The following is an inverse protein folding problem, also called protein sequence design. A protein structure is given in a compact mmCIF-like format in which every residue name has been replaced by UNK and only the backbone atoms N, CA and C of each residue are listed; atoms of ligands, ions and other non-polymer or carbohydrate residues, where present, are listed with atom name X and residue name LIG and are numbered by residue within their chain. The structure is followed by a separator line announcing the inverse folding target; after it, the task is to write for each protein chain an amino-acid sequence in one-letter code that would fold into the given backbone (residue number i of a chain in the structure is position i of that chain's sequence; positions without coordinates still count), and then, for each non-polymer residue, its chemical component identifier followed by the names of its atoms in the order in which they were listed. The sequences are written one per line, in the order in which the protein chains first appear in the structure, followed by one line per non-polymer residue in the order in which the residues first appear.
data_IF_368486504962
#
_entry.id   IF_368486504962
#
_cell.length_a   1.000
_cell.length_b   1.000
_cell.length_c   1.000
_cell.angle_alpha   90.00
_cell.angle_beta   90.00
_cell.angle_gamma   90.00
#
_symmetry.space_group_name_H-M   'P 1'
#
loop_
_entity.id
_entity.type
_entity.pdbx_description
1 polymer ?
#
# COMPACT_ATOMS: atom_id res chain seq x y z
N UNK A 1 70.73 -21.44 -20.63
CA UNK A 1 69.86 -21.02 -19.48
C UNK A 1 68.96 -21.24 -19.49
N UNK A 2 67.58 -22.19 -18.69
CA UNK A 2 67.29 -22.27 -18.93
C UNK A 2 65.96 -21.28 -17.96
N UNK A 3 64.78 -20.58 -18.23
CA UNK A 3 64.35 -19.53 -17.55
C UNK A 3 63.44 -20.25 -16.47
N UNK A 4 64.26 -20.13 -15.24
CA UNK A 4 63.54 -20.69 -13.94
C UNK A 4 61.82 -20.64 -14.19
N UNK A 5 60.71 -21.01 -14.27
CA UNK A 5 59.31 -21.57 -14.18
C UNK A 5 59.55 -20.92 -12.45
N UNK A 6 58.73 -19.53 -12.70
CA UNK A 6 58.19 -18.66 -11.36
C UNK A 6 56.94 -19.81 -10.84
N UNK A 7 57.27 -20.69 -10.30
CA UNK A 7 56.48 -21.73 -9.46
C UNK A 7 55.75 -20.76 -8.57
N UNK A 8 54.55 -20.37 -8.76
CA UNK A 8 53.56 -19.28 -8.00
C UNK A 8 52.99 -20.13 -6.68
N UNK A 9 53.85 -19.67 -5.57
CA UNK A 9 53.45 -20.09 -4.60
C UNK A 9 51.85 -19.70 -3.76
N UNK A 10 50.97 -21.02 -3.47
CA UNK A 10 49.96 -20.68 -3.40
C UNK A 10 49.72 -21.20 -2.00
N UNK A 11 51.48 -21.56 -1.22
CA UNK A 11 50.69 -22.04 -0.06
C UNK A 11 50.30 -21.14 0.99
N UNK A 12 50.18 -20.03 0.61
CA UNK A 12 49.96 -18.81 1.91
C UNK A 12 48.42 -18.64 1.66
N UNK A 13 47.41 -19.11 0.25
CA UNK A 13 46.38 -19.16 0.87
C UNK A 13 45.53 -20.76 1.30
N UNK A 14 45.95 -21.49 2.04
CA UNK A 14 45.99 -22.28 2.87
C UNK A 14 45.67 -21.76 4.79
N UNK A 15 45.87 -20.52 4.80
CA UNK A 15 45.72 -19.90 6.20
C UNK A 15 44.77 -19.32 5.88
N UNK A 16 44.11 -18.98 5.10
CA UNK A 16 42.63 -18.33 4.70
C UNK A 16 41.65 -19.38 5.03
N UNK A 17 40.49 -18.66 5.92
CA UNK A 17 39.53 -19.21 6.38
C UNK A 17 38.20 -19.49 5.32
N UNK A 18 38.57 -18.44 4.46
CA UNK A 18 37.50 -18.75 2.45
C UNK A 18 37.82 -19.83 2.31
N UNK A 19 36.82 -20.50 1.76
CA UNK A 19 37.33 -21.53 0.12
C UNK A 19 37.38 -20.31 -0.84
N UNK A 20 39.16 -21.17 -1.58
CA UNK A 20 39.20 -20.70 -2.54
C UNK A 20 39.97 -21.60 -3.27
N UNK A 21 39.69 -21.49 -4.78
CA UNK A 21 40.13 -21.88 -5.55
C UNK A 21 40.76 -20.84 -6.87
N UNK A 22 41.99 -21.70 -7.33
CA UNK A 22 42.49 -20.87 -8.19
C UNK A 22 42.58 -21.41 -9.95
N UNK A 23 42.13 -21.11 -10.87
CA UNK A 23 42.09 -21.74 -12.33
C UNK A 23 43.25 -21.14 -13.27
N UNK A 24 43.78 -22.08 -14.20
CA UNK A 24 44.30 -20.95 -15.25
C UNK A 24 43.58 -20.48 -16.33
N UNK A 25 43.73 -18.97 -16.43
CA UNK A 25 42.88 -18.69 -17.70
C UNK A 25 43.31 -19.31 -18.82
N UNK A 26 44.31 -19.76 -19.54
CA UNK A 26 44.35 -20.33 -20.59
C UNK A 26 43.90 -21.76 -20.67
N UNK A 27 44.27 -22.51 -19.61
CA UNK A 27 44.12 -24.03 -19.73
C UNK A 27 42.77 -24.32 -19.70
N UNK A 28 41.82 -23.71 -18.68
CA UNK A 28 40.67 -23.93 -17.88
C UNK A 28 40.76 -24.95 -17.29
N UNK A 29 42.05 -25.22 -16.56
CA UNK A 29 41.96 -26.35 -15.36
C UNK A 29 42.46 -25.26 -13.88
N UNK A 30 42.03 -26.75 -13.47
CA UNK A 30 42.03 -26.57 -11.25
C UNK A 30 43.46 -26.31 -11.57
N UNK A 31 44.05 -25.33 -11.15
CA UNK A 31 45.60 -25.09 -10.68
C UNK A 31 45.86 -25.59 -9.31
N UNK A 32 44.51 -24.69 -8.30
CA UNK A 32 45.33 -25.28 -6.51
C UNK A 32 43.65 -24.75 -5.96
N UNK A 33 43.45 -25.38 -5.14
CA UNK A 33 42.86 -24.99 -3.66
C UNK A 33 42.73 -25.35 -2.63
N UNK A 34 42.44 -24.51 -1.89
CA UNK A 34 42.48 -24.66 -0.43
C UNK A 34 41.57 -25.46 0.24
N UNK A 35 42.25 -26.03 1.68
CA UNK A 35 41.48 -26.85 2.80
C UNK A 35 40.00 -26.21 2.88
N UNK A 36 39.69 -25.30 3.09
CA UNK A 36 38.26 -25.10 3.26
C UNK A 36 37.17 -24.67 2.01
N UNK A 37 37.94 -24.76 0.87
CA UNK A 37 36.96 -25.09 -0.51
C UNK A 37 37.58 -26.58 -0.63
N UNK A 38 37.98 -27.58 -0.07
CA UNK A 38 38.00 -28.90 -0.13
C UNK A 38 36.90 -29.53 1.09
N UNK A 39 36.63 -28.83 1.94
CA UNK A 39 35.62 -29.21 3.12
C UNK A 39 33.97 -28.89 2.21
N UNK A 40 33.77 -27.43 1.56
CA UNK A 40 32.57 -27.17 0.98
C UNK A 40 32.78 -27.88 -0.40
N UNK A 41 33.70 -27.87 -0.89
CA UNK A 41 33.46 -29.15 -2.04
C UNK A 41 32.79 -30.96 -1.54
N UNK A 42 33.23 -31.30 -0.97
CA UNK A 42 32.68 -32.49 0.25
C UNK A 42 31.54 -32.39 0.36
N UNK A 43 31.24 -31.48 1.26
CA UNK A 43 29.62 -31.23 1.70
C UNK A 43 28.66 -31.05 0.18
N UNK A 44 29.13 -30.61 -0.74
CA UNK A 44 28.39 -30.09 -2.05
C UNK A 44 27.87 -31.53 -2.34
N UNK A 45 29.22 -32.44 -2.92
CA UNK A 45 29.06 -33.76 -3.38
C UNK A 45 27.97 -34.35 -2.37
N UNK A 46 27.87 -34.22 -1.47
CA UNK A 46 27.30 -34.89 -0.49
C UNK A 46 25.31 -34.72 -0.20
N UNK A 47 25.50 -33.42 -0.80
CA UNK A 47 23.92 -33.15 -0.75
C UNK A 47 23.21 -33.42 -1.36
N UNK A 48 21.78 -34.00 -0.99
CA UNK A 48 20.40 -34.51 -1.60
C UNK A 48 20.55 -33.82 -2.83
N UNK A 49 20.58 -32.70 -2.89
CA UNK A 49 20.32 -31.83 -4.14
C UNK A 49 21.50 -31.37 -5.34
N UNK A 50 22.36 -32.23 -5.49
CA UNK A 50 23.38 -32.83 -6.72
C UNK A 50 23.10 -33.57 -7.62
N UNK A 51 22.10 -33.21 -8.58
CA UNK A 51 21.81 -34.22 -9.78
C UNK A 51 22.71 -34.45 -10.89
N UNK A 52 23.59 -34.05 -10.77
CA UNK A 52 24.62 -34.48 -12.07
C UNK A 52 26.33 -35.03 -11.29
N UNK A 53 26.45 -35.11 -10.29
CA UNK A 53 27.43 -35.43 -9.57
C UNK A 53 28.70 -34.94 -9.94
N UNK A 54 28.74 -33.64 -10.31
CA UNK A 54 29.54 -32.93 -10.66
C UNK A 54 30.31 -32.19 -9.51
N UNK A 55 31.68 -32.33 -10.18
CA UNK A 55 32.92 -31.21 -8.87
C UNK A 55 32.31 -30.10 -8.96
N UNK A 56 32.15 -29.27 -7.56
CA UNK A 56 31.60 -27.74 -7.30
C UNK A 56 32.93 -26.91 -7.98
N UNK A 57 33.77 -26.92 -8.01
CA UNK A 57 34.91 -26.49 -9.04
C UNK A 57 34.80 -26.20 -10.65
N UNK A 58 34.01 -27.01 -10.80
CA UNK A 58 33.65 -27.43 -12.71
C UNK A 58 32.19 -26.41 -12.73
N UNK A 59 31.37 -26.56 -11.97
CA UNK A 59 30.33 -25.97 -11.53
C UNK A 59 30.59 -24.27 -12.02
N UNK A 60 31.25 -24.12 -10.73
CA UNK A 60 31.64 -22.49 -10.41
C UNK A 60 32.40 -21.84 -11.82
N UNK A 61 33.20 -22.75 -12.38
CA UNK A 61 34.26 -22.31 -13.62
C UNK A 61 33.24 -22.29 -14.59
N UNK A 62 32.62 -23.21 -15.22
CA UNK A 62 31.31 -22.74 -16.00
C UNK A 62 30.53 -21.59 -16.06
N UNK A 63 30.07 -21.77 -15.17
CA UNK A 63 28.90 -20.83 -14.93
C UNK A 63 29.58 -18.91 -14.96
N UNK A 64 30.54 -19.43 -14.23
CA UNK A 64 31.23 -17.71 -14.22
C UNK A 64 31.88 -17.82 -15.82
N UNK A 65 32.27 -18.55 -16.06
CA UNK A 65 32.57 -18.16 -17.41
C UNK A 65 31.24 -18.24 -18.72
N UNK A 66 30.06 -18.47 -18.93
CA UNK A 66 29.22 -18.52 -19.09
C UNK A 66 28.57 -17.13 -19.10
N UNK A 67 28.24 -16.53 -17.50
CA UNK A 67 27.47 -15.67 -17.59
C UNK A 67 27.85 -14.06 -17.76
N UNK A 68 29.23 -14.01 -17.77
CA UNK A 68 29.72 -12.87 -17.57
C UNK A 68 29.56 -12.22 -16.56
N UNK A 69 29.74 -12.45 -15.88
CA UNK A 69 29.13 -12.46 -14.02
C UNK A 69 30.37 -12.67 -13.43
N UNK A 70 30.90 -11.69 -12.19
CA UNK A 70 32.03 -11.92 -11.57
C UNK A 70 31.59 -12.78 -10.02
N UNK A 71 30.55 -13.34 -10.27
CA UNK A 71 29.65 -13.35 -8.35
C UNK A 71 28.74 -14.57 -9.35
N UNK A 72 28.72 -16.09 -8.53
CA UNK A 72 27.68 -16.69 -8.23
C UNK A 72 27.49 -17.28 -6.91
N UNK A 73 25.98 -17.69 -6.58
CA UNK A 73 25.40 -17.83 -5.61
C UNK A 73 24.90 -19.31 -5.83
N UNK A 74 25.58 -20.27 -4.37
CA UNK A 74 25.42 -21.34 -4.16
C UNK A 74 24.30 -22.22 -3.17
N UNK A 75 23.31 -22.74 -3.04
CA UNK A 75 23.32 -23.34 -2.36
C UNK A 75 23.56 -24.89 -1.98
N UNK A 76 24.39 -24.92 -0.61
CA UNK A 76 24.68 -26.58 -0.56
C UNK A 76 23.32 -26.64 1.55
N UNK A 77 22.77 -27.81 0.74
CA UNK A 77 21.88 -28.24 1.62
C UNK A 77 22.31 -29.62 2.19
N UNK A 78 22.61 -30.20 3.17
CA UNK A 78 22.80 -31.50 3.66
C UNK A 78 21.61 -31.97 4.96
N UNK A 79 20.81 -31.36 4.41
CA UNK A 79 19.90 -32.08 4.57
C UNK A 79 19.39 -31.79 7.15
N UNK A 80 20.15 -31.33 7.44
CA UNK A 80 20.01 -30.30 8.75
C UNK A 80 20.24 -29.33 8.69
N UNK A 81 21.68 -28.94 7.34
CA UNK A 81 21.95 -27.32 7.51
C UNK A 81 21.95 -26.89 5.93
N UNK A 82 21.37 -25.51 5.99
CA UNK A 82 21.74 -24.89 4.56
C UNK A 82 22.09 -23.73 4.35
N UNK A 83 23.37 -24.30 3.88
CA UNK A 83 24.06 -22.52 3.61
C UNK A 83 24.06 -22.03 1.96
N UNK A 84 24.41 -21.04 2.03
CA UNK A 84 24.49 -19.82 1.30
C UNK A 84 25.90 -19.33 0.56
N UNK A 85 26.59 -20.23 -0.42
CA UNK A 85 27.92 -19.33 -0.44
C UNK A 85 27.64 -18.47 -1.74
N UNK A 86 28.92 -17.37 -1.77
CA UNK A 86 29.07 -16.58 -2.75
C UNK A 86 30.26 -16.93 -3.22
N UNK A 87 30.52 -17.05 -4.43
CA UNK A 87 31.80 -17.54 -5.01
C UNK A 87 31.96 -15.88 -5.66
N UNK A 88 33.17 -15.46 -6.09
CA UNK A 88 33.44 -14.10 -6.81
C UNK A 88 35.25 -14.53 -7.10
N UNK A 89 34.56 -13.97 -8.48
CA UNK A 89 35.70 -14.35 -9.62
C UNK A 89 36.71 -13.36 -9.16
N UNK A 90 38.16 -13.16 -9.60
CA UNK A 90 39.07 -12.02 -9.85
C UNK A 90 40.25 -12.54 -10.82
N UNK A 91 40.33 -11.86 -11.47
CA UNK A 91 41.46 -12.06 -12.83
C UNK A 91 42.59 -11.52 -12.37
N UNK A 92 43.32 -12.36 -11.99
CA UNK A 92 45.28 -11.26 -11.75
C UNK A 92 46.23 -12.58 -12.47
N UNK A 93 46.64 -12.04 -13.68
CA UNK A 93 47.52 -12.42 -14.60
C UNK A 93 47.24 -13.63 -15.24
N UNK A 94 47.55 -14.87 -15.42
CA UNK A 94 47.19 -15.74 -16.15
C UNK A 94 46.47 -16.57 -15.01
N UNK A 95 46.01 -16.49 -14.10
CA UNK A 95 45.01 -17.04 -13.11
C UNK A 95 43.83 -16.44 -12.71
N UNK A 96 42.74 -17.07 -13.05
CA UNK A 96 41.11 -16.90 -12.38
C UNK A 96 41.83 -17.22 -10.71
N UNK A 97 41.15 -16.50 -9.52
CA UNK A 97 41.24 -16.44 -8.14
C UNK A 97 39.61 -16.21 -7.45
N UNK A 98 38.91 -17.34 -7.43
CA UNK A 98 37.80 -17.56 -7.01
C UNK A 98 37.67 -17.39 -5.22
N UNK A 99 37.36 -16.91 -4.96
CA UNK A 99 37.01 -16.90 -3.33
C UNK A 99 35.77 -16.69 -3.07
N UNK A 100 35.46 -17.76 -1.83
CA UNK A 100 33.75 -18.43 -1.59
C UNK A 100 33.29 -17.41 -0.09
N UNK A 101 32.92 -16.77 0.00
CA UNK A 101 32.01 -15.92 1.21
C UNK A 101 30.74 -16.89 1.76
N UNK A 102 30.06 -17.53 2.97
CA UNK A 102 29.17 -18.10 3.92
C UNK A 102 28.54 -16.44 3.90
N UNK A 103 26.76 -16.45 3.10
CA UNK A 103 26.12 -15.43 2.97
C UNK A 103 24.68 -15.90 3.77
N UNK A 104 24.90 -17.05 4.24
CA UNK A 104 23.82 -17.51 5.03
C UNK A 104 23.06 -16.42 5.93
N UNK A 105 23.75 -16.24 6.90
CA UNK A 105 22.98 -15.06 7.66
C UNK A 105 22.52 -13.93 6.72
N UNK A 106 23.62 -13.31 6.07
CA UNK A 106 23.08 -11.88 5.23
C UNK A 106 21.55 -12.03 4.52
N UNK A 107 21.64 -13.38 3.77
CA UNK A 107 20.40 -13.51 3.15
C UNK A 107 18.97 -13.72 4.26
N UNK A 108 19.27 -14.68 4.74
CA UNK A 108 17.95 -15.17 6.03
C UNK A 108 17.94 -13.42 6.75
N UNK A 109 18.89 -12.65 6.82
CA UNK A 109 18.86 -10.94 7.71
C UNK A 109 17.99 -10.19 6.23
N UNK A 110 18.53 -10.37 5.13
CA UNK A 110 18.10 -9.73 4.20
C UNK A 110 16.30 -10.32 3.80
N UNK A 111 16.05 -11.28 4.11
CA UNK A 111 14.85 -12.36 3.83
C UNK A 111 13.99 -11.62 5.35
N UNK A 112 14.15 -11.50 6.57
CA UNK A 112 13.81 -11.12 7.48
C UNK A 112 13.25 -9.89 7.49
N UNK A 113 14.24 -8.75 7.02
CA UNK A 113 13.85 -7.41 6.56
C UNK A 113 13.11 -7.16 6.03
N UNK A 114 13.03 -8.04 4.61
CA UNK A 114 12.03 -7.49 3.38
C UNK A 114 10.44 -7.96 4.09
N UNK A 115 10.52 -9.07 4.72
CA UNK A 115 9.09 -9.00 5.02
C UNK A 115 8.55 -8.79 6.27
N UNK A 116 9.50 -8.06 7.15
CA UNK A 116 9.09 -7.10 8.29
C UNK A 116 8.35 -5.90 7.53
N UNK A 117 9.21 -5.42 6.58
CA UNK A 117 8.80 -4.04 5.76
C UNK A 117 7.38 -4.48 5.35
N UNK A 118 7.57 -5.20 4.66
CA UNK A 118 6.11 -5.27 4.26
C UNK A 118 4.94 -5.68 4.77
N UNK A 119 5.20 -6.49 5.72
CA UNK A 119 4.54 -6.74 7.36
C UNK A 119 3.38 -4.97 8.28
N UNK A 120 5.17 -4.42 7.81
CA UNK A 120 5.06 -2.68 8.56
C UNK A 120 4.10 -1.58 7.31
N UNK A 121 4.11 -2.24 6.28
CA UNK A 121 3.69 -1.59 5.04
C UNK A 121 1.71 -1.88 5.13
N UNK A 122 1.24 -3.17 5.27
CA UNK A 122 0.44 -3.44 5.62
C UNK A 122 -0.22 -3.32 6.90
N UNK A 123 0.50 -3.08 7.78
CA UNK A 123 -0.28 -2.66 9.08
C UNK A 123 -0.59 -1.40 9.30
N UNK A 124 0.01 -0.13 8.13
CA UNK A 124 0.32 1.21 8.26
C UNK A 124 -0.94 1.40 7.35
N UNK A 125 -1.08 0.85 6.22
CA UNK A 125 -2.09 0.84 5.42
C UNK A 125 -3.45 0.62 6.07
N UNK A 126 -3.40 -0.54 6.66
CA UNK A 126 -4.72 -0.73 7.68
C UNK A 126 -5.21 0.55 8.82
N UNK A 127 -4.04 0.74 9.21
CA UNK A 127 -3.89 1.63 10.42
C UNK A 127 -4.80 2.93 9.96
N UNK A 128 -4.57 2.95 8.72
CA UNK A 128 -4.59 4.45 7.76
C UNK A 128 -6.10 4.13 7.35
N UNK A 129 -6.87 3.41 6.97
CA UNK A 129 -8.09 3.09 6.53
C UNK A 129 -8.57 3.28 7.68
N UNK A 130 -8.36 2.27 8.75
CA UNK A 130 -9.61 2.33 10.34
C UNK A 130 -9.34 3.85 10.72
N UNK A 131 -8.68 4.55 10.55
CA UNK A 131 -7.88 6.47 11.22
C UNK A 131 -8.97 6.85 10.33
N UNK A 132 -9.45 6.46 9.01
CA UNK A 132 -9.90 7.60 7.70
C UNK A 132 -11.45 7.04 7.25
N UNK A 133 -11.94 5.91 7.62
CA UNK A 133 -12.88 5.59 7.00
C UNK A 133 -14.25 5.28 8.08
N UNK A 134 -15.02 5.37 8.26
CA UNK A 134 -16.45 5.12 8.78
C UNK A 134 -16.74 4.07 8.93
N UNK A 135 -16.74 3.32 9.42
CA UNK A 135 -16.57 1.59 10.07
C UNK A 135 -17.71 0.87 9.55
N UNK A 136 -19.02 2.00 9.59
CA UNK A 136 -20.25 1.17 9.45
C UNK A 136 -20.50 1.45 7.77
N UNK A 137 -20.49 2.60 7.25
CA UNK A 137 -20.84 3.09 6.08
C UNK A 137 -19.63 3.36 4.99
N UNK A 138 -18.51 2.81 5.58
CA UNK A 138 -17.30 2.39 4.35
C UNK A 138 -17.04 3.61 4.06
N UNK A 139 -17.62 4.75 3.89
CA UNK A 139 -17.23 6.43 3.51
C UNK A 139 -16.29 7.13 4.66
N UNK A 140 -15.30 7.76 3.85
CA UNK A 140 -14.41 8.86 4.75
C UNK A 140 -15.50 9.05 5.50
N UNK A 141 -14.47 9.34 6.80
CA UNK A 141 -14.97 9.66 8.00
C UNK A 141 -14.41 11.19 8.32
N UNK A 142 -14.63 12.02 9.42
CA UNK A 142 -14.51 13.38 9.31
C UNK A 142 -13.40 13.27 9.36
N UNK A 143 -12.26 12.81 10.21
CA UNK A 143 -10.84 13.16 10.20
C UNK A 143 -10.48 13.52 8.48
N UNK A 144 -10.85 11.97 7.48
CA UNK A 144 -10.51 11.78 6.23
C UNK A 144 -10.76 13.23 5.26
N UNK A 145 -11.73 14.00 5.93
CA UNK A 145 -12.76 14.72 5.21
C UNK A 145 -11.43 15.81 5.03
N UNK A 146 -11.14 16.45 6.79
CA UNK A 146 -10.53 17.75 7.08
C UNK A 146 -9.22 17.50 6.29
N UNK A 147 -8.34 16.45 6.32
CA UNK A 147 -6.78 16.07 5.47
C UNK A 147 -7.56 16.08 4.28
N UNK A 148 -8.42 15.31 3.14
CA UNK A 148 -8.70 15.87 1.56
C UNK A 148 -8.71 17.26 1.16
N UNK A 149 -9.92 18.07 2.10
CA UNK A 149 -9.75 19.82 2.30
C UNK A 149 -8.38 20.30 2.75
N UNK A 150 -7.55 20.28 3.17
CA UNK A 150 -6.17 20.70 3.56
C UNK A 150 -5.11 20.76 1.83
N UNK A 151 -5.78 19.31 2.02
CA UNK A 151 -4.24 18.70 0.27
C UNK A 151 -5.11 19.61 -0.69
N UNK A 152 -6.82 19.26 -0.55
CA UNK A 152 -6.87 20.28 -2.16
C UNK A 152 -6.43 21.91 -2.05
N UNK A 153 -6.71 22.23 -0.94
CA UNK A 153 -6.36 23.52 -0.86
C UNK A 153 -5.22 23.94 -1.15
N UNK A 154 -4.34 23.01 -0.98
CA UNK A 154 -2.44 23.14 -1.09
C UNK A 154 -2.17 23.16 -2.36
N UNK A 155 -2.46 22.36 -2.84
CA UNK A 155 -2.42 21.59 -4.32
C UNK A 155 -3.10 22.46 -5.44
N UNK A 156 -3.78 23.05 -5.25
CA UNK A 156 -4.30 24.44 -6.83
C UNK A 156 -4.13 25.55 -5.78
N UNK A 157 -3.74 26.86 -6.66
CA UNK A 157 -3.98 27.85 -6.50
C UNK A 157 -5.30 28.44 -6.53
N UNK A 158 -5.94 28.48 -7.67
CA UNK A 158 -7.49 28.87 -7.82
C UNK A 158 -7.90 27.32 -7.77
N UNK A 159 -8.46 26.96 -6.39
CA UNK A 159 -9.00 26.48 -5.33
C UNK A 159 -10.69 27.06 -5.00
N UNK A 160 -11.74 26.34 -5.73
CA UNK A 160 -13.11 26.05 -5.81
C UNK A 160 -13.76 25.18 -4.98
N UNK A 161 -14.63 25.11 -4.30
CA UNK A 161 -15.00 24.21 -4.01
C UNK A 161 -16.80 24.63 -3.32
N UNK A 162 -17.70 24.17 -3.34
CA UNK A 162 -19.09 23.81 -2.51
C UNK A 162 -18.86 22.50 -1.47
N UNK A 163 -19.29 23.26 0.09
CA UNK A 163 -19.64 22.05 0.85
C UNK A 163 -20.97 22.20 0.94
N UNK A 164 -21.62 20.75 1.07
CA UNK A 164 -23.08 20.54 1.52
C UNK A 164 -22.91 19.62 2.36
N UNK A 165 -23.37 20.34 3.73
CA UNK A 165 -23.72 19.69 4.86
C UNK A 165 -24.90 18.59 4.74
N UNK A 166 -25.60 17.75 4.98
CA UNK A 166 -26.34 17.00 4.91
C UNK A 166 -26.67 16.00 5.93
N UNK A 167 -27.97 16.05 6.13
CA UNK A 167 -29.09 15.23 7.61
C UNK A 167 -29.95 14.55 6.89
N UNK A 168 -29.74 13.28 7.44
CA UNK A 168 -30.87 12.17 7.21
C UNK A 168 -32.17 12.55 7.98
N UNK A 169 -33.26 12.72 6.99
CA UNK A 169 -34.82 13.69 7.66
C UNK A 169 -35.26 12.26 8.44
N UNK A 170 -35.75 12.48 10.32
CA UNK A 170 -36.22 11.67 10.88
C UNK A 170 -35.74 10.36 11.04
N UNK A 171 -34.62 10.81 10.81
CA UNK A 171 -33.83 9.20 11.44
C UNK A 171 -33.93 8.59 12.51
N UNK A 172 -33.96 9.57 13.56
CA UNK A 172 -34.46 8.95 14.65
C UNK A 172 -35.67 8.34 15.22
N UNK A 173 -36.62 8.43 14.28
CA UNK A 173 -37.85 7.61 13.81
C UNK A 173 -37.34 6.17 13.48
N UNK A 174 -36.37 5.91 12.58
CA UNK A 174 -36.37 4.63 12.25
C UNK A 174 -35.66 4.29 13.84
N UNK A 175 -35.14 4.59 13.90
CA UNK A 175 -34.48 3.39 15.40
C UNK A 175 -35.26 3.97 16.07
N UNK A 176 -36.41 4.49 16.51
CA UNK A 176 -37.23 4.41 17.53
C UNK A 176 -38.29 3.40 17.00
N UNK A 177 -38.52 3.54 15.94
CA UNK A 177 -39.49 2.43 15.33
C UNK A 177 -39.16 1.32 15.00
N UNK A 178 -37.80 0.53 14.01
CA UNK A 178 -37.85 -0.25 14.09
C UNK A 178 -36.27 -1.11 14.62
N UNK A 179 -35.31 -0.54 15.41
CA UNK A 179 -34.45 -0.98 15.97
C UNK A 179 -32.96 -0.04 15.24
N UNK A 180 -31.55 -0.07 16.17
CA UNK A 180 -30.82 0.57 15.83
C UNK A 180 -30.21 -0.32 14.45
N UNK A 181 -30.49 -1.39 14.80
CA UNK A 181 -29.92 -2.41 13.34
C UNK A 181 -30.52 -2.18 11.78
N UNK A 182 -31.87 -1.46 12.53
CA UNK A 182 -32.23 -0.97 10.61
C UNK A 182 -31.59 0.46 10.50
N UNK A 183 -31.77 1.24 11.70
CA UNK A 183 -30.88 2.50 11.47
C UNK A 183 -29.74 2.14 10.70
N UNK A 184 -29.01 1.57 11.01
CA UNK A 184 -27.45 1.09 9.96
C UNK A 184 -27.79 0.81 8.62
N UNK A 185 -29.01 -0.07 8.60
CA UNK A 185 -28.77 0.00 7.43
C UNK A 185 -29.73 1.08 6.39
N UNK A 186 -30.45 1.85 7.09
CA UNK A 186 -30.45 3.33 6.44
C UNK A 186 -29.14 3.99 6.22
N UNK A 187 -28.18 4.02 7.05
CA UNK A 187 -26.93 4.49 7.01
C UNK A 187 -25.99 4.43 5.97
N UNK A 188 -26.06 2.67 5.85
CA UNK A 188 -25.41 2.06 4.48
C UNK A 188 -25.94 2.24 3.16
N UNK A 189 -27.10 2.17 3.05
CA UNK A 189 -27.85 2.53 1.90
C UNK A 189 -27.71 3.57 1.50
N UNK A 190 -28.04 4.87 2.40
CA UNK A 190 -27.59 5.65 1.93
C UNK A 190 -26.42 6.20 1.49
N UNK A 191 -25.52 5.79 2.15
CA UNK A 191 -23.76 5.86 1.81
C UNK A 191 -23.51 5.21 0.63
N UNK A 192 -24.04 4.37 0.15
CA UNK A 192 -23.90 3.58 -0.85
C UNK A 192 -24.49 4.34 -2.24
N UNK A 193 -25.47 4.46 -2.46
CA UNK A 193 -26.65 5.29 -2.91
C UNK A 193 -25.87 6.62 -3.46
N UNK A 194 -25.48 7.24 -2.64
CA UNK A 194 -24.68 8.72 -2.90
C UNK A 194 -23.20 8.20 -3.48
N UNK A 195 -21.98 7.13 -2.91
CA UNK A 195 -21.05 6.55 -3.59
C UNK A 195 -21.86 6.42 -5.36
N UNK A 196 -22.55 5.71 -5.73
CA UNK A 196 -23.13 5.39 -6.46
C UNK A 196 -23.40 6.30 -7.57
N UNK A 197 -23.86 7.66 -6.97
CA UNK A 197 -24.27 9.10 -7.91
C UNK A 197 -23.16 10.04 -8.09
N UNK A 198 -22.22 9.81 -7.09
CA UNK A 198 -21.30 10.91 -7.36
C UNK A 198 -19.88 10.60 -8.41
N UNK A 199 -19.27 11.89 -8.92
CA UNK A 199 -17.89 11.14 -9.73
C UNK A 199 -16.68 11.85 -8.45
N UNK A 200 -15.79 11.56 -9.73
CA UNK A 200 -14.24 11.91 -8.80
C UNK A 200 -14.16 13.42 -8.76
N UNK A 201 -14.70 14.19 -8.94
CA UNK A 201 -15.12 15.84 -8.83
C UNK A 201 -15.67 16.03 -7.34
N UNK A 202 -15.54 14.74 -7.06
CA UNK A 202 -16.87 15.24 -5.51
C UNK A 202 -16.14 14.17 -4.56
N UNK A 203 -16.19 14.87 -2.95
CA UNK A 203 -15.33 13.73 -2.20
C UNK A 203 -16.61 14.30 -1.26
N UNK A 204 -17.23 12.40 -0.55
CA UNK A 204 -18.16 12.40 0.50
C UNK A 204 -17.86 10.98 1.65
N UNK A 205 -17.96 12.17 2.47
CA UNK A 205 -17.70 11.68 4.14
C UNK A 205 -19.07 11.18 5.54
N UNK A 206 -18.87 11.37 6.10
CA UNK A 206 -19.91 10.54 6.93
C UNK A 206 -18.85 11.33 8.44
N UNK A 207 -19.86 12.61 9.16
CA UNK A 207 -19.30 13.38 10.51
C UNK A 207 -19.81 13.24 11.57
N UNK A 208 -21.11 11.95 11.48
CA UNK A 208 -20.85 11.09 13.08
C UNK A 208 -22.70 11.04 12.85
N UNK A 209 -23.04 10.30 13.48
CA UNK A 209 -24.80 10.12 13.72
C UNK A 209 -25.18 9.49 12.03
N UNK A 210 -26.16 10.53 11.73
CA UNK A 210 -26.88 10.99 10.25
C UNK A 210 -26.54 11.98 9.42
N UNK A 211 -25.21 12.51 10.03
CA UNK A 211 -24.56 13.83 9.30
C UNK A 211 -23.08 13.23 8.59
N UNK A 212 -23.98 14.06 7.11
CA UNK A 212 -22.78 13.61 6.01
C UNK A 212 -22.44 15.07 5.32
N UNK A 213 -21.22 14.60 4.71
CA UNK A 213 -20.44 16.20 4.09
C UNK A 213 -19.68 15.53 2.94
N UNK A 214 -20.51 16.36 1.41
CA UNK A 214 -20.01 16.36 0.15
C UNK A 214 -19.89 17.57 0.20
N UNK A 215 -18.35 17.28 -0.61
CA UNK A 215 -17.50 18.62 -0.90
C UNK A 215 -17.53 18.10 -2.86
N UNK A 216 -17.64 19.17 -3.55
CA UNK A 216 -17.83 18.86 -5.13
C UNK A 216 -16.60 20.17 -5.32
N UNK A 217 -15.96 19.51 -6.08
CA UNK A 217 -14.74 20.67 -6.46
C UNK A 217 -14.38 20.87 -8.06
N UNK A 218 -13.90 22.62 -7.94
CA UNK A 218 -13.88 22.85 -9.17
C UNK A 218 -15.36 22.76 -10.38
N UNK A 219 -16.51 23.02 -9.49
CA UNK A 219 -17.78 23.01 -10.16
C UNK A 219 -18.33 24.45 -10.12
N UNK A 220 -19.05 25.34 -10.86
CA UNK A 220 -20.10 26.28 -10.76
C UNK A 220 -21.12 25.61 -9.38
N UNK A 221 -21.10 27.24 -8.83
CA UNK A 221 -21.58 27.03 -7.67
C UNK A 221 -23.33 26.30 -7.71
N UNK A 222 -24.08 26.71 -8.79
CA UNK A 222 -25.09 26.48 -9.78
C UNK A 222 -25.11 25.42 -9.84
N UNK A 223 -23.90 24.29 -10.24
CA UNK A 223 -24.13 23.26 -10.85
C UNK A 223 -23.83 22.51 -9.65
N UNK A 224 -23.38 22.71 -8.68
CA UNK A 224 -22.80 21.71 -7.63
C UNK A 224 -24.24 21.73 -6.47
N UNK A 225 -25.41 23.07 -6.49
CA UNK A 225 -26.03 23.32 -5.57
C UNK A 225 -27.53 22.28 -6.38
N UNK A 226 -27.49 22.21 -7.57
CA UNK A 226 -28.31 21.33 -8.64
C UNK A 226 -28.02 19.71 -8.62
N UNK A 227 -26.77 19.36 -8.33
CA UNK A 227 -26.51 18.19 -7.93
C UNK A 227 -26.92 17.65 -6.65
N UNK A 228 -26.94 18.30 -5.79
CA UNK A 228 -27.00 18.44 -4.20
C UNK A 228 -28.86 17.86 -4.73
N UNK A 229 -29.55 18.79 -5.09
CA UNK A 229 -30.78 18.82 -5.75
C UNK A 229 -31.18 17.64 -6.01
N UNK A 230 -30.56 16.87 -7.24
CA UNK A 230 -30.91 15.71 -7.89
C UNK A 230 -30.65 14.25 -7.28
N UNK A 231 -29.10 14.78 -6.20
CA UNK A 231 -29.02 13.67 -4.96
C UNK A 231 -29.98 13.19 -4.61
N UNK A 232 -30.82 14.25 -3.60
CA UNK A 232 -31.88 14.59 -3.07
C UNK A 232 -33.47 13.88 -3.94
N UNK A 233 -33.62 13.94 -5.42
CA UNK A 233 -34.38 13.50 -5.67
C UNK A 233 -33.90 12.20 -5.92
N UNK A 234 -33.29 11.42 -6.46
CA UNK A 234 -33.18 9.84 -6.55
C UNK A 234 -33.26 9.39 -4.88
N UNK A 235 -32.70 9.86 -4.35
CA UNK A 235 -32.56 9.29 -2.66
C UNK A 235 -34.18 9.22 -2.23
N UNK A 236 -35.24 10.54 -2.37
CA UNK A 236 -36.67 10.01 -2.47
C UNK A 236 -37.13 8.80 -3.05
N UNK A 237 -36.84 8.36 -4.54
CA UNK A 237 -36.73 7.04 -4.83
C UNK A 237 -36.51 5.77 -4.02
N UNK A 238 -35.60 5.64 -3.13
CA UNK A 238 -35.25 4.37 -2.51
C UNK A 238 -36.13 4.35 -1.48
N UNK A 239 -36.50 2.82 -1.47
CA UNK A 239 -37.42 1.71 -1.38
C UNK A 239 -36.93 1.45 0.41
N UNK A 240 -36.72 0.95 1.42
CA UNK A 240 -36.28 -0.08 2.57
C UNK A 240 -36.94 -0.65 2.90
N UNK A 241 -36.91 -1.91 2.98
CA UNK A 241 -37.59 -3.33 3.38
C UNK A 241 -38.11 -3.08 4.86
N UNK A 242 -39.01 -2.28 5.61
CA UNK A 242 -38.81 -2.80 7.25
C UNK A 242 -39.04 -3.62 7.18
N UNK A 243 -38.63 -4.52 9.13
CA UNK A 243 -38.82 -5.79 9.37
C UNK A 243 -40.27 -6.65 9.76
N UNK A 244 -41.06 -5.27 9.70
CA UNK A 244 -43.22 -6.04 9.43
C UNK A 244 -43.21 -6.42 7.98
N UNK A 245 -41.89 -6.31 7.10
CA UNK A 245 -42.16 -6.28 5.53
C UNK A 245 -43.55 -5.50 4.44
N UNK A 246 -43.18 -4.22 5.30
CA UNK A 246 -43.65 -3.12 4.74
C UNK A 246 -42.26 -2.66 3.91
N UNK A 247 -42.64 -0.98 2.95
CA UNK A 247 -41.55 -0.09 2.56
C UNK A 247 -41.91 0.80 3.11
N UNK A 248 -40.55 1.61 3.67
CA UNK A 248 -40.45 2.76 3.80
C UNK A 248 -39.45 3.46 2.52
N UNK A 249 -39.65 5.01 2.63
CA UNK A 249 -38.98 5.76 2.02
C UNK A 249 -37.38 6.35 2.83
N UNK A 250 -36.99 6.86 2.20
CA UNK A 250 -35.68 8.17 2.87
C UNK A 250 -35.70 9.32 2.49
N UNK A 251 -35.40 10.63 2.71
CA UNK A 251 -35.14 11.98 2.88
C UNK A 251 -33.65 12.42 3.42
N UNK A 252 -33.15 13.39 2.62
CA UNK A 252 -31.97 14.37 4.21
C UNK A 252 -32.59 15.66 3.15
N UNK A 253 -32.09 16.46 4.12
CA UNK A 253 -31.69 18.17 4.03
C UNK A 253 -30.60 18.73 4.24
N UNK A 254 -30.31 19.56 3.70
CA UNK A 254 -28.89 19.74 3.04
C UNK A 254 -28.92 21.57 3.17
N UNK A 255 -27.74 21.81 3.51
CA UNK A 255 -27.42 23.21 3.96
C UNK A 255 -26.22 23.21 2.52
N UNK A 256 -25.78 24.31 2.10
CA UNK A 256 -24.85 24.61 0.95
C UNK A 256 -24.23 25.74 1.64
N UNK A 257 -22.70 25.42 1.19
CA UNK A 257 -21.58 26.44 1.62
C UNK A 257 -20.69 26.95 0.27
N UNK A 258 -20.27 27.95 0.34
CA UNK A 258 -19.21 28.23 -1.24
C UNK A 258 -18.14 29.10 -0.65
N UNK A 259 -17.25 28.22 -1.03
CA UNK A 259 -15.70 28.44 -0.96
C UNK A 259 -14.99 29.96 -1.21
N UNK A 260 -14.53 30.55 -0.46
CA UNK A 260 -14.27 32.11 -1.04
C UNK A 260 -15.48 32.95 -0.56
N UNK A 261 -16.94 32.78 -0.68
CA UNK A 261 -18.13 33.47 -0.60
C UNK A 261 -18.71 33.20 0.79
N UNK A 262 -18.90 32.13 1.19
CA UNK A 262 -19.02 31.71 2.50
C UNK A 262 -18.35 31.29 3.64
N UNK A 263 -16.84 30.97 3.27
CA UNK A 263 -15.68 31.26 4.24
C UNK A 263 -14.37 30.32 3.57
N UNK A 264 -13.45 30.12 3.74
CA UNK A 264 -12.01 29.93 3.32
C UNK A 264 -11.04 28.71 4.30
N UNK A 265 -12.00 28.61 5.25
CA UNK A 265 -11.68 27.45 5.88
C UNK A 265 -12.74 26.27 5.95
N UNK A 266 -12.46 25.04 6.19
CA UNK A 266 -13.59 23.77 6.27
C UNK A 266 -14.58 24.31 7.20
N UNK A 267 -13.72 24.37 8.57
CA UNK A 267 -14.74 24.54 9.60
C UNK A 267 -15.61 26.00 9.83
N UNK A 268 -15.94 27.01 8.88
CA UNK A 268 -16.59 28.22 8.31
C UNK A 268 -17.18 27.77 7.35
N UNK A 269 -16.60 26.78 6.56
CA UNK A 269 -17.88 26.66 5.54
C UNK A 269 -18.73 25.45 6.21
N UNK A 270 -18.71 24.52 7.18
CA UNK A 270 -19.52 23.39 7.88
C UNK A 270 -20.52 24.40 8.69
N UNK A 271 -19.68 25.30 9.52
CA UNK A 271 -20.81 26.12 10.14
C UNK A 271 -21.91 26.99 9.11
N UNK A 272 -21.68 27.76 8.37
CA UNK A 272 -22.54 28.41 7.50
C UNK A 272 -23.39 27.05 6.57
N UNK A 273 -22.93 25.85 6.26
CA UNK A 273 -23.51 24.84 5.88
C UNK A 273 -24.50 24.76 6.82
N UNK A 274 -24.27 24.59 8.21
CA UNK A 274 -24.91 24.06 9.33
C UNK A 274 -26.42 25.24 9.11
N UNK A 275 -25.84 26.68 9.58
CA UNK A 275 -26.82 27.36 9.82
C UNK A 275 -28.05 27.27 8.34
N UNK A 276 -27.54 27.29 7.02
CA UNK A 276 -28.41 26.77 5.84
C UNK A 276 -29.52 25.00 6.33
N UNK A 277 -28.61 24.29 6.73
CA UNK A 277 -29.27 23.10 6.95
C UNK A 277 -30.23 23.42 8.05
N UNK A 278 -29.71 23.88 9.38
CA UNK A 278 -31.16 24.35 9.86
C UNK A 278 -32.02 25.05 9.65
N UNK A 279 -32.11 26.10 8.32
CA UNK A 279 -33.35 26.90 7.74
C UNK A 279 -34.00 25.61 7.44
N UNK A 280 -33.36 24.89 6.42
CA UNK A 280 -34.06 23.50 5.83
C UNK A 280 -34.78 22.79 6.07
N UNK A 281 -34.29 21.92 7.69
CA UNK A 281 -34.96 21.55 8.54
C UNK A 281 -36.36 22.12 9.07
N UNK A 282 -36.42 23.24 9.63
CA UNK A 282 -37.13 24.28 9.82
C UNK A 282 -38.66 24.54 9.15
N UNK A 283 -38.45 24.62 7.63
CA UNK A 283 -39.07 24.94 6.69
C UNK A 283 -39.73 23.59 6.14
N UNK A 284 -39.97 22.83 6.92
CA UNK A 284 -40.62 21.60 6.48
C UNK A 284 -39.51 20.57 5.95
N UNK A 285 -37.89 20.19 6.12
CA UNK A 285 -37.36 18.98 5.78
C UNK A 285 -37.30 18.53 4.15
N UNK A 286 -36.91 18.07 3.38
CA UNK A 286 -36.73 17.17 2.27
C UNK A 286 -36.43 18.07 1.04
N UNK A 287 -35.10 19.15 1.46
CA UNK A 287 -34.53 19.94 0.67
C UNK A 287 -32.84 20.57 1.01
N UNK A 288 -32.85 21.27 -0.07
CA UNK A 288 -31.30 21.82 -0.09
C UNK A 288 -31.75 23.19 0.06
N UNK A 289 -30.80 24.37 0.96
CA UNK A 289 -30.95 25.49 1.02
C UNK A 289 -29.40 26.41 0.94
N UNK A 290 -29.31 27.21 0.02
CA UNK A 290 -27.88 27.95 0.13
C UNK A 290 -27.80 28.93 1.13
N UNK A 291 -26.71 28.66 1.86
CA UNK A 291 -26.43 30.00 2.42
C UNK A 291 -26.38 31.27 2.22
N UNK A 292 -27.07 32.23 2.93
CA UNK A 292 -27.00 33.44 2.55
C UNK A 292 -26.77 34.37 3.08
N UNK A 293 -25.29 34.63 3.26
CA UNK A 293 -24.59 36.00 4.12
C UNK A 293 -25.30 36.79 4.37
N UNK A 294 -25.33 37.44 6.13
CA UNK A 294 -26.17 38.05 6.23
C UNK A 294 -25.81 39.62 6.16
#
# INVERSE_FOLDING_TARGET
MPLEQNSTNYSVLNYLQLPVIVFSANAHTEVFKNESFQLVEQYYLHASNNPTNKHLAQIIYSKLSENDTDKLEVEINNGSYRHILRFTANVVGEHVIVEGEDITELKRNQFLFNRTNTLLEDYSKQMFELAHTDQLTNVPNRRALFAKFSQLQSKHKEFSCTVSLIDLDYFKRFNDSFGHDFGDQVLVTFSKHVKDSIDDTCYFARLGGEEFCLIQINNKDTVCFANTEKLLQTTKTIKLMTPDNSYIGMSFSAGVAVYGNDGISLDELLNNADKALYFAKENGRSRVVKFEGA
#
